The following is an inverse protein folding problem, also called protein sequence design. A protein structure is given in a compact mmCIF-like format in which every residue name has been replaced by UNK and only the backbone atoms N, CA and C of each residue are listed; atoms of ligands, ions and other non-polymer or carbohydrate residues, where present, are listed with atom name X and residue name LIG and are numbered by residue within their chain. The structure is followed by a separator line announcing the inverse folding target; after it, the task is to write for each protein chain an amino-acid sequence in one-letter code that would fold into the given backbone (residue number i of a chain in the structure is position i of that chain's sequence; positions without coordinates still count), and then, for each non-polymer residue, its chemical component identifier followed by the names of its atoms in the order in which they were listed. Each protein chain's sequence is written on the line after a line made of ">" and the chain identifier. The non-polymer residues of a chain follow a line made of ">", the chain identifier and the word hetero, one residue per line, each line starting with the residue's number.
data_IF_211497712866
#
_entry.id   IF_211497712866
#
_cell.length_a   1.000
_cell.length_b   1.000
_cell.length_c   1.000
_cell.angle_alpha   90.00
_cell.angle_beta   90.00
_cell.angle_gamma   90.00
#
_symmetry.space_group_name_H-M   'P 1'
#
loop_
_entity.id
_entity.type
_entity.pdbx_description
1 polymer ?
#
# COMPACT_ATOMS: atom_id res chain seq x y z
N UNK A 1 6.04 -15.18 -36.52
CA UNK A 1 7.09 -16.00 -36.06
C UNK A 1 7.58 -15.34 -35.04
N UNK A 2 7.46 -15.00 -33.77
CA UNK A 2 7.43 -14.20 -32.71
C UNK A 2 9.05 -14.66 -32.32
N UNK A 3 10.18 -14.49 -32.34
CA UNK A 3 11.59 -14.28 -31.86
C UNK A 3 11.89 -14.43 -29.90
N UNK A 4 11.87 -15.88 -29.79
CA UNK A 4 11.86 -15.84 -28.22
C UNK A 4 13.93 -16.06 -27.68
N UNK A 5 14.26 -14.92 -27.35
CA UNK A 5 15.14 -14.66 -26.64
C UNK A 5 15.80 -15.60 -25.48
N UNK A 6 16.65 -16.88 -25.83
CA UNK A 6 17.11 -17.96 -24.56
C UNK A 6 18.18 -17.18 -23.70
N UNK A 7 17.39 -16.67 -23.33
CA UNK A 7 18.20 -16.09 -21.63
C UNK A 7 19.00 -18.00 -20.63
N UNK A 8 20.42 -17.92 -21.42
CA UNK A 8 21.05 -18.89 -20.90
C UNK A 8 21.27 -18.50 -19.59
N UNK A 9 20.99 -19.17 -18.32
CA UNK A 9 21.07 -19.01 -16.83
C UNK A 9 22.35 -20.32 -16.61
N UNK A 10 23.38 -19.83 -15.85
CA UNK A 10 23.90 -20.61 -15.03
C UNK A 10 23.21 -21.79 -14.12
N UNK A 11 23.66 -22.93 -14.18
CA UNK A 11 23.48 -24.37 -13.26
C UNK A 11 23.57 -23.60 -11.79
N UNK A 12 24.17 -22.86 -11.09
CA UNK A 12 24.51 -22.64 -10.23
C UNK A 12 23.36 -21.67 -9.31
N UNK A 13 22.58 -20.65 -10.29
CA UNK A 13 21.80 -19.74 -10.02
C UNK A 13 20.37 -20.43 -9.70
N UNK A 14 19.97 -21.56 -10.46
CA UNK A 14 18.17 -22.40 -10.02
C UNK A 14 18.42 -22.71 -9.11
N UNK A 15 19.67 -23.40 -8.83
CA UNK A 15 19.24 -24.30 -7.15
C UNK A 15 19.40 -23.04 -6.00
N UNK A 16 19.84 -21.94 -6.16
CA UNK A 16 19.34 -21.11 -4.79
C UNK A 16 18.16 -20.36 -5.29
N UNK A 17 17.61 -20.59 -6.26
CA UNK A 17 15.86 -19.77 -6.09
C UNK A 17 16.29 -18.36 -6.32
N UNK A 18 17.37 -17.91 -7.00
CA UNK A 18 17.35 -16.20 -7.74
C UNK A 18 16.83 -16.70 -9.26
N UNK A 19 16.36 -17.82 -9.70
CA UNK A 19 15.26 -17.53 -11.04
C UNK A 19 14.60 -16.69 -10.69
N UNK A 20 13.79 -16.74 -8.81
CA UNK A 20 12.14 -16.42 -9.26
C UNK A 20 12.28 -14.72 -8.87
N UNK A 21 13.49 -14.52 -8.63
CA UNK A 21 14.09 -12.65 -8.73
C UNK A 21 13.94 -12.30 -10.26
N UNK A 22 14.44 -12.64 -11.12
CA UNK A 22 14.53 -12.55 -12.25
C UNK A 22 13.11 -12.54 -12.78
N UNK A 23 12.42 -13.62 -12.78
CA UNK A 23 11.10 -13.71 -13.34
C UNK A 23 9.64 -12.49 -12.09
N UNK A 24 10.29 -12.22 -10.88
CA UNK A 24 9.77 -10.92 -10.12
C UNK A 24 10.26 -9.49 -10.96
N UNK A 25 11.56 -9.52 -11.42
CA UNK A 25 12.01 -8.69 -11.82
C UNK A 25 11.28 -7.92 -12.82
N UNK A 26 10.29 -8.80 -14.06
CA UNK A 26 9.52 -8.23 -14.99
C UNK A 26 8.52 -7.96 -14.45
N UNK A 27 7.90 -8.41 -13.95
CA UNK A 27 6.41 -8.45 -12.71
C UNK A 27 6.66 -7.02 -12.08
N UNK A 28 7.30 -6.86 -11.17
CA UNK A 28 7.48 -5.63 -10.56
C UNK A 28 8.16 -4.33 -11.57
N UNK A 29 8.97 -4.67 -12.68
CA UNK A 29 9.22 -4.05 -13.48
C UNK A 29 7.95 -3.39 -14.64
N UNK A 30 6.72 -3.86 -14.69
CA UNK A 30 5.40 -3.97 -15.31
C UNK A 30 4.87 -3.12 -14.16
N UNK A 31 4.84 -3.25 -12.83
CA UNK A 31 4.39 -2.71 -11.83
C UNK A 31 4.88 -1.42 -11.38
N UNK A 32 6.02 -0.90 -12.45
CA UNK A 32 6.73 0.08 -11.86
C UNK A 32 6.20 1.47 -11.61
N UNK A 33 6.40 2.23 -10.34
CA UNK A 33 5.93 3.63 -9.92
C UNK A 33 4.48 3.97 -9.36
N UNK A 34 4.78 3.20 -8.58
CA UNK A 34 3.61 4.00 -7.68
C UNK A 34 4.00 3.13 -6.26
N UNK A 35 4.97 3.45 -5.96
CA UNK A 35 5.43 3.13 -4.41
C UNK A 35 5.19 4.24 -3.05
N UNK A 36 4.18 3.72 -2.41
CA UNK A 36 3.43 4.72 -0.95
C UNK A 36 4.88 4.38 -0.18
N UNK A 37 5.07 6.22 -0.17
CA UNK A 37 6.12 6.55 0.80
C UNK A 37 5.46 6.48 2.52
N UNK A 38 6.11 6.51 3.66
CA UNK A 38 5.69 7.44 5.02
C UNK A 38 4.80 8.31 4.71
N UNK A 39 3.79 8.74 5.74
CA UNK A 39 2.94 10.07 5.64
C UNK A 39 3.78 10.64 5.67
N UNK A 40 2.95 12.11 5.27
CA UNK A 40 3.70 13.34 4.89
C UNK A 40 4.95 13.39 4.12
N UNK A 41 5.65 12.38 3.55
CA UNK A 41 6.42 12.66 3.06
C UNK A 41 6.82 13.45 1.75
N UNK A 42 7.66 14.79 1.73
CA UNK A 42 8.42 15.24 0.86
C UNK A 42 8.32 14.32 -0.86
N UNK A 43 7.22 14.11 -1.69
CA UNK A 43 7.57 13.22 -2.38
C UNK A 43 8.63 13.82 -3.71
N UNK A 44 8.67 15.33 -3.99
CA UNK A 44 9.71 15.84 -5.31
C UNK A 44 11.06 15.97 -4.68
N UNK A 45 11.44 15.93 -3.31
CA UNK A 45 13.02 16.23 -2.87
C UNK A 45 13.09 14.82 -2.10
N UNK A 46 12.12 13.71 -2.15
CA UNK A 46 12.97 12.72 -1.15
C UNK A 46 13.90 11.87 -1.34
N UNK A 47 14.16 11.63 -2.64
CA UNK A 47 15.34 10.84 -3.16
C UNK A 47 16.84 11.42 -2.75
N UNK A 48 16.90 13.20 -2.85
CA UNK A 48 18.12 13.90 -2.85
C UNK A 48 18.09 14.04 -0.95
N UNK A 49 17.08 13.88 -0.26
CA UNK A 49 17.15 14.30 1.05
C UNK A 49 17.28 12.92 2.21
N UNK A 50 16.48 11.84 1.71
CA UNK A 50 16.85 10.65 2.35
C UNK A 50 18.25 9.87 2.43
N UNK A 51 18.79 9.40 3.38
CA UNK A 51 19.72 9.02 3.73
C UNK A 51 19.48 7.39 3.50
N UNK A 52 18.50 7.16 3.29
CA UNK A 52 18.00 5.34 3.77
C UNK A 52 18.46 4.81 4.64
N UNK A 53 18.89 5.08 5.98
CA UNK A 53 19.47 4.71 6.64
C UNK A 53 18.26 3.79 7.98
N UNK A 54 17.13 3.25 7.22
CA UNK A 54 15.80 2.94 7.97
C UNK A 54 16.19 3.07 8.92
N UNK A 55 16.13 4.03 9.95
CA UNK A 55 15.50 4.20 11.22
C UNK A 55 13.87 4.22 11.02
N UNK A 56 13.00 4.93 10.18
CA UNK A 56 11.71 5.20 10.17
C UNK A 56 11.24 3.72 9.80
N UNK A 57 12.09 2.62 9.35
CA UNK A 57 11.44 1.31 9.57
C UNK A 57 11.30 0.81 10.74
N UNK A 58 12.49 0.78 11.13
CA UNK A 58 12.92 -0.11 12.75
C UNK A 58 11.73 0.56 14.01
N UNK A 59 11.27 1.43 13.48
CA UNK A 59 10.42 2.25 14.53
C UNK A 59 9.22 2.30 14.61
N UNK A 60 8.66 1.82 13.38
CA UNK A 60 7.18 1.43 12.92
C UNK A 60 6.10 0.72 13.86
N UNK A 61 5.47 0.72 14.76
CA UNK A 61 4.97 -0.32 15.29
C UNK A 61 4.24 -1.12 14.49
N UNK A 62 3.73 -0.47 13.65
CA UNK A 62 2.03 -1.29 12.93
C UNK A 62 3.01 -1.92 11.82
N UNK A 63 4.86 -2.12 11.35
CA UNK A 63 5.13 -3.28 10.43
C UNK A 63 5.33 -3.00 9.45
N UNK A 64 4.36 -1.56 8.79
CA UNK A 64 4.13 -1.39 7.42
C UNK A 64 5.48 -0.97 6.64
N UNK A 65 6.40 -0.34 7.49
CA UNK A 65 7.33 0.17 6.44
C UNK A 65 8.71 -1.11 6.36
N UNK A 66 8.90 -1.15 5.07
CA UNK A 66 10.14 -2.03 4.71
C UNK A 66 10.79 -1.21 3.73
N UNK A 67 12.09 -2.03 3.91
CA UNK A 67 13.28 -1.71 2.48
C UNK A 67 12.71 -1.66 0.48
N UNK A 68 12.26 -1.00 0.29
CA UNK A 68 11.70 -1.26 -1.31
C UNK A 68 13.68 -1.47 -1.54
N UNK A 69 12.52 -2.04 -3.56
CA UNK A 69 14.15 -3.11 -3.79
C UNK A 69 14.76 -1.58 -4.48
N UNK A 70 14.47 -0.19 -4.33
CA UNK A 70 14.68 0.90 -4.88
C UNK A 70 15.81 1.50 -3.84
N UNK A 71 16.07 0.26 -2.56
CA UNK A 71 16.98 0.38 -1.18
C UNK A 71 16.32 1.69 -0.30
N UNK A 72 15.31 2.16 -0.94
CA UNK A 72 14.22 3.08 0.32
C UNK A 72 13.13 2.73 0.97
N UNK A 73 13.29 3.26 1.75
CA UNK A 73 11.37 3.31 2.76
C UNK A 73 10.62 2.96 1.94
N UNK A 74 9.38 2.08 2.09
CA UNK A 74 8.35 2.21 1.16
C UNK A 74 7.31 1.26 2.64
N UNK A 75 6.08 2.16 2.07
CA UNK A 75 4.91 0.95 2.79
C UNK A 75 4.50 0.09 1.73
N UNK A 76 4.25 -1.12 3.07
CA UNK A 76 3.77 -2.06 2.24
C UNK A 76 2.82 -2.53 3.41
N UNK A 77 1.35 -2.52 2.65
CA UNK A 77 -0.16 -2.89 4.11
C UNK A 77 -0.03 -4.25 3.84
N UNK A 78 0.69 -5.19 2.84
CA UNK A 78 0.65 -6.67 3.02
C UNK A 78 1.17 -7.34 4.25
N UNK A 79 2.50 -6.21 4.63
CA UNK A 79 3.28 -6.41 5.69
C UNK A 79 2.67 -5.85 7.33
N UNK A 80 2.92 -7.03 8.77
CA UNK A 80 2.75 -6.36 9.69
C UNK A 80 1.48 -6.24 10.12
N UNK A 81 0.89 -5.29 10.57
CA UNK A 81 -0.85 -4.99 10.70
C UNK A 81 -1.64 -4.60 9.68
N UNK A 82 -0.99 -3.91 8.53
CA UNK A 82 -1.59 -3.67 7.40
C UNK A 82 -2.05 -2.30 7.42
N UNK A 83 -1.70 -1.49 8.57
CA UNK A 83 -2.56 -0.42 8.32
C UNK A 83 -1.34 1.41 9.17
N UNK A 84 -1.29 2.18 8.97
CA UNK A 84 -0.79 3.16 9.54
C UNK A 84 -1.74 3.46 11.10
N UNK A 85 -0.92 3.95 11.99
CA UNK A 85 -1.70 4.28 12.93
C UNK A 85 -1.46 6.01 13.08
N UNK A 86 -1.03 6.48 12.31
CA UNK A 86 0.10 7.71 12.19
C UNK A 86 0.39 8.46 13.15
N UNK A 87 1.00 7.34 14.46
CA UNK A 87 1.73 7.91 15.61
C UNK A 87 3.26 8.77 15.68
N UNK A 88 3.52 9.31 14.10
CA UNK A 88 4.38 9.91 13.77
C UNK A 88 6.24 9.80 14.02
N UNK A 89 5.80 8.04 14.88
CA UNK A 89 7.20 7.48 15.31
C UNK A 89 8.39 7.74 14.27
N UNK A 90 7.97 7.59 12.68
CA UNK A 90 8.74 7.73 11.36
C UNK A 90 9.67 9.35 11.36
N UNK A 91 8.43 10.09 11.71
CA UNK A 91 8.64 11.54 11.57
C UNK A 91 9.94 11.94 12.39
N UNK A 92 9.80 11.45 13.66
CA UNK A 92 10.35 12.01 15.06
C UNK A 92 11.74 11.51 14.65
N UNK A 93 12.04 10.47 14.30
CA UNK A 93 12.95 9.40 14.30
C UNK A 93 13.92 9.77 12.99
N UNK A 94 13.08 10.69 12.22
CA UNK A 94 14.40 11.10 11.10
C UNK A 94 14.99 12.42 10.99
N UNK A 95 16.08 12.20 10.76
CA UNK A 95 16.95 13.06 10.80
C UNK A 95 17.28 14.58 9.76
N UNK A 96 16.38 13.60 8.18
CA UNK A 96 16.75 14.65 7.33
C UNK A 96 15.34 15.22 7.44
N UNK A 97 15.25 16.19 6.22
CA UNK A 97 13.97 17.02 6.17
C UNK A 97 12.73 16.43 5.44
N UNK A 98 12.75 15.25 5.10
CA UNK A 98 12.17 14.16 3.91
C UNK A 98 10.80 14.40 4.20
N UNK A 99 10.09 14.83 5.65
CA UNK A 99 8.82 15.15 6.24
C UNK A 99 7.97 16.70 5.94
N UNK A 100 7.13 17.15 5.65
CA UNK A 100 6.04 18.20 5.41
C UNK A 100 5.77 18.15 7.11
N UNK A 101 4.96 18.69 7.02
CA UNK A 101 4.57 19.26 8.71
C UNK A 101 2.68 18.20 9.10
N UNK A 102 3.14 17.45 9.95
CA UNK A 102 2.08 16.65 10.25
C UNK A 102 0.51 17.22 11.11
N UNK A 103 0.52 18.47 10.52
CA UNK A 103 -0.58 18.93 10.63
C UNK A 103 -1.31 18.84 9.30
N UNK A 104 -0.85 18.81 8.34
CA UNK A 104 -1.17 18.52 6.82
C UNK A 104 -1.85 17.19 6.58
N UNK A 105 -2.52 16.92 5.45
CA UNK A 105 -3.10 15.15 5.01
C UNK A 105 -1.79 14.61 5.13
N UNK A 106 -2.00 13.16 5.79
CA UNK A 106 -0.63 12.31 5.73
C UNK A 106 -0.50 12.10 4.65
N UNK A 107 -1.59 11.57 3.30
CA UNK A 107 -1.36 10.86 2.04
C UNK A 107 -2.07 11.70 0.99
N UNK A 108 -1.57 11.89 -0.10
CA UNK A 108 -3.34 11.58 -1.04
C UNK A 108 -3.23 11.36 -1.60
N UNK A 109 -3.37 9.56 -2.02
CA UNK A 109 -3.81 8.78 -2.24
C UNK A 109 -4.85 8.46 -1.02
N UNK A 110 -5.91 7.72 -2.13
CA UNK A 110 -7.21 7.50 -1.50
C UNK A 110 -7.16 5.54 -1.75
N UNK A 111 -8.65 5.29 -1.43
CA UNK A 111 -8.71 3.58 -1.86
C UNK A 111 -9.98 3.66 -2.77
N UNK A 112 -10.01 2.80 -3.72
CA UNK A 112 -11.35 2.51 -4.46
C UNK A 112 -11.91 0.84 -4.14
N UNK A 113 -12.70 0.58 -4.17
CA UNK A 113 -13.77 -0.47 -4.17
C UNK A 113 -14.04 -0.89 -5.30
N UNK A 114 -13.32 -2.69 -5.67
CA UNK A 114 -13.41 -3.04 -6.68
C UNK A 114 -14.63 -3.94 -7.13
N UNK A 115 -14.84 -4.67 -8.74
CA UNK A 115 -16.04 -5.52 -8.26
C UNK A 115 -16.45 -6.40 -7.97
N UNK A 116 -15.42 -7.11 -7.43
CA UNK A 116 -15.17 -8.41 -6.88
C UNK A 116 -15.57 -8.40 -5.60
N UNK A 117 -15.95 -7.48 -5.14
CA UNK A 117 -16.55 -6.77 -3.41
C UNK A 117 -17.63 -7.71 -3.70
N UNK A 118 -17.96 -8.85 -2.32
CA UNK A 118 -18.54 -9.82 -1.76
C UNK A 118 -20.05 -9.17 -2.08
N UNK A 119 -20.75 -7.94 -1.12
CA UNK A 119 -21.78 -7.00 -1.63
C UNK A 119 -22.13 -7.65 -3.36
N UNK A 120 -21.48 -7.22 -4.17
CA UNK A 120 -21.80 -7.29 -5.74
C UNK A 120 -22.10 -8.66 -5.83
N UNK A 121 -21.93 -9.58 -5.40
CA UNK A 121 -21.86 -11.36 -5.40
C UNK A 121 -23.26 -11.45 -4.26
N UNK A 122 -23.84 -10.48 -4.02
CA UNK A 122 -25.21 -10.84 -3.20
C UNK A 122 -24.81 -11.55 -1.39
N UNK A 123 -23.72 -11.35 -0.67
CA UNK A 123 -22.91 -11.86 -0.22
C UNK A 123 -22.70 -10.63 1.19
N UNK A 124 -23.31 -10.82 2.04
CA UNK A 124 -23.08 -9.40 3.48
C UNK A 124 -22.03 -9.28 4.01
N UNK A 125 -21.17 -8.13 4.47
CA UNK A 125 -20.13 -8.23 4.44
C UNK A 125 -20.04 -6.74 4.93
N UNK A 126 -19.56 -6.55 6.13
CA UNK A 126 -19.30 -4.95 6.33
C UNK A 126 -17.94 -4.69 7.19
N UNK A 127 -16.91 -5.99 7.12
CA UNK A 127 -15.38 -5.47 7.72
C UNK A 127 -14.57 -4.57 7.23
N UNK A 128 -14.79 -3.31 6.52
CA UNK A 128 -14.10 -2.50 5.54
C UNK A 128 -14.79 -1.36 6.18
N UNK A 129 -16.05 -1.46 6.66
CA UNK A 129 -17.09 -0.54 7.38
C UNK A 129 -16.70 -0.66 9.05
N UNK A 130 -16.52 -1.85 9.42
CA UNK A 130 -16.14 -2.00 10.98
C UNK A 130 -14.49 -1.25 11.17
N UNK A 131 -13.89 -1.35 10.57
CA UNK A 131 -12.28 -1.30 10.84
C UNK A 131 -12.37 0.38 10.32
N UNK A 132 -12.93 1.14 9.42
CA UNK A 132 -12.51 2.10 9.17
C UNK A 132 -13.34 3.44 10.10
N UNK A 133 -12.16 3.60 10.90
CA UNK A 133 -12.34 4.71 11.92
C UNK A 133 -12.95 6.01 11.46
N UNK A 134 -12.66 6.56 9.94
CA UNK A 134 -12.87 7.93 9.85
C UNK A 134 -14.03 7.54 8.99
N UNK A 135 -14.79 6.28 9.20
CA UNK A 135 -16.17 6.25 8.77
C UNK A 135 -16.25 6.90 6.83
N UNK A 136 -14.96 6.59 6.71
CA UNK A 136 -15.07 7.07 4.96
C UNK A 136 -15.95 5.82 3.85
N UNK A 137 -15.64 4.91 4.56
CA UNK A 137 -16.46 3.85 4.01
C UNK A 137 -17.81 3.36 4.38
N UNK A 138 -19.33 3.36 4.61
CA UNK A 138 -20.34 2.95 4.68
C UNK A 138 -20.91 2.72 3.94
N UNK A 139 -22.18 1.47 4.50
CA UNK A 139 -23.09 0.60 4.18
C UNK A 139 -24.51 0.99 4.27
N UNK A 140 -25.32 1.49 2.87
CA UNK A 140 -26.27 1.98 2.85
C UNK A 140 -27.32 0.94 2.72
N UNK A 141 -28.19 0.48 4.11
CA UNK A 141 -29.20 -0.39 3.41
C UNK A 141 -30.29 -0.22 2.15
N UNK A 142 -30.43 -1.30 1.91
CA UNK A 142 -31.26 -0.97 0.24
C UNK A 142 -32.85 -2.27 0.68
N UNK A 143 -33.51 -1.70 -0.11
CA UNK A 143 -34.82 -2.70 0.35
C UNK A 143 -34.82 -3.16 -0.47
N UNK A 144 -34.97 -5.09 0.14
CA UNK A 144 -35.00 -6.17 -0.55
C UNK A 144 -33.64 -6.53 -0.97
N UNK A 145 -32.50 -6.29 -0.88
CA UNK A 145 -30.97 -6.62 -1.23
C UNK A 145 -30.14 -6.20 -0.07
N UNK A 146 -28.95 -6.86 -0.21
CA UNK A 146 -27.27 -6.61 0.24
C UNK A 146 -27.49 -4.77 0.15
N UNK A 147 -26.71 -4.55 1.29
CA UNK A 147 -26.07 -3.27 1.68
C UNK A 147 -24.75 -3.22 0.49
N UNK A 148 -24.69 -1.72 0.17
CA UNK A 148 -23.64 -1.74 -0.79
C UNK A 148 -22.48 -0.85 -0.34
N UNK A 149 -21.22 -0.75 -0.01
CA UNK A 149 -20.16 0.06 0.63
C UNK A 149 -20.57 1.24 -0.14
N UNK A 150 -20.46 2.74 0.04
CA UNK A 150 -20.57 4.10 -0.47
C UNK A 150 -19.04 4.23 0.00
N UNK A 151 -17.80 5.11 -0.68
CA UNK A 151 -16.67 5.38 -0.29
C UNK A 151 -17.21 6.75 -0.27
N UNK A 152 -16.50 7.88 0.45
CA UNK A 152 -16.36 9.33 0.81
C UNK A 152 -15.07 9.32 0.80
N UNK A 153 -14.71 9.92 -0.47
CA UNK A 153 -13.23 10.16 -0.80
C UNK A 153 -12.53 10.88 0.29
N UNK A 154 -13.20 12.20 0.77
CA UNK A 154 -12.77 12.50 1.70
C UNK A 154 -12.49 13.11 2.91
N UNK A 155 -12.90 11.67 3.57
CA UNK A 155 -12.86 11.59 4.67
C UNK A 155 -11.74 10.02 4.98
N UNK A 156 -11.64 9.50 3.68
CA UNK A 156 -10.34 8.25 3.46
C UNK A 156 -9.12 9.36 3.89
N UNK A 157 -8.35 9.19 4.37
CA UNK A 157 -6.54 9.36 5.28
C UNK A 157 -5.57 8.11 4.84
N UNK A 158 -6.23 7.22 3.90
CA UNK A 158 -4.84 6.29 2.81
C UNK A 158 -4.69 5.23 3.95
N UNK A 159 -5.49 5.09 5.18
CA UNK A 159 -4.23 4.64 6.73
C UNK A 159 -3.98 3.11 6.15
N UNK A 160 -5.21 2.32 4.94
CA UNK A 160 -4.85 1.22 4.92
C UNK A 160 -5.81 -0.23 5.62
N UNK A 161 -6.29 0.27 6.92
CA UNK A 161 -6.93 -0.57 7.74
C UNK A 161 -8.08 -1.50 7.07
N UNK A 162 -8.69 -0.91 5.79
CA UNK A 162 -9.68 -1.78 5.21
C UNK A 162 -9.19 -2.35 4.31
N UNK A 163 -8.17 -2.79 3.59
CA UNK A 163 -7.34 -3.15 2.82
C UNK A 163 -6.85 -4.70 3.55
N UNK A 164 -6.32 -4.65 4.72
CA UNK A 164 -5.91 -5.88 5.68
C UNK A 164 -7.20 -6.84 5.74
N UNK A 165 -8.16 -6.10 6.15
CA UNK A 165 -9.36 -6.59 6.64
C UNK A 165 -10.15 -7.49 5.38
N UNK A 166 -9.71 -6.85 4.43
CA UNK A 166 -11.26 -7.53 2.71
C UNK A 166 -10.30 -8.38 2.43
N UNK A 167 -11.53 -9.41 2.95
CA UNK A 167 -11.22 -11.01 2.61
C UNK A 167 -11.54 -11.60 1.15
N UNK A 168 -11.74 -10.44 0.38
CA UNK A 168 -11.58 -10.71 -1.41
C UNK A 168 -10.74 -10.00 -1.96
N UNK A 169 -10.11 -9.15 -1.23
CA UNK A 169 -9.11 -8.28 -1.48
C UNK A 169 -9.43 -7.36 -2.73
N UNK A 170 -10.76 -6.73 -2.47
CA UNK A 170 -11.78 -5.39 -3.76
C UNK A 170 -11.16 -4.25 -3.25
N UNK A 171 -10.65 -4.18 -1.86
CA UNK A 171 -10.10 -2.51 -1.84
C UNK A 171 -8.71 -2.15 -1.89
N UNK A 172 -8.57 -1.48 -2.94
CA UNK A 172 -7.07 -0.88 -3.74
C UNK A 172 -6.72 0.43 -3.39
N UNK A 173 -5.07 0.71 -3.31
CA UNK A 173 -4.95 2.30 -3.11
C UNK A 173 -5.25 2.84 -4.62
N UNK A 174 -5.86 3.83 -4.30
CA UNK A 174 -5.93 4.95 -5.91
C UNK A 174 -4.95 5.94 -5.56
N UNK A 175 -4.34 5.65 -7.00
CA UNK A 175 -3.13 6.75 -6.94
C UNK A 175 -3.28 7.74 -7.91
N UNK A 176 -3.57 8.74 -7.44
CA UNK A 176 -3.92 10.57 -7.96
C UNK A 176 -2.97 10.37 -8.43
N UNK A 177 -3.23 10.34 -10.34
CA UNK A 177 -1.65 10.72 -11.18
C UNK A 177 -1.63 12.68 -10.91
#
# INVERSE_FOLDING_TARGET
>A
MTDSTDVSLSRRHFLRGHFLDALKSEQVKQQGYQTIRAPWTKLADFFTQCTACSRCIDVCEMHILVKGGDGYPQVDFTSGRGECSFCKACVNVCKAEVFRSTNEEPWQHRVEIQPQCLTQQRIECRSCEDSCEQRAIRFKRQAGGIATPQLVLEACNGCGACLSICPNQAIKILHNE
#
